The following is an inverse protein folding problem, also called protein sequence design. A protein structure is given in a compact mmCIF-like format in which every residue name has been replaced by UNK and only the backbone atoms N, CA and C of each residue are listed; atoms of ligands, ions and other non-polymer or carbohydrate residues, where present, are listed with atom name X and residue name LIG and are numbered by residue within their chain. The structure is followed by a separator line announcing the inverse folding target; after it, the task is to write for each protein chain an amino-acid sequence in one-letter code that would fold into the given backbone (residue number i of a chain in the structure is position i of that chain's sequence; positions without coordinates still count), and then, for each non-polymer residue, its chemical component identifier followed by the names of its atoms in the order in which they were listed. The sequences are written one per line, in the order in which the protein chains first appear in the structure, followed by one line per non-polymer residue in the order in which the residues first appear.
data_IF_571108187267
#
_entry.id   IF_571108187267
#
_cell.length_a   1.000
_cell.length_b   1.000
_cell.length_c   1.000
_cell.angle_alpha   90.00
_cell.angle_beta   90.00
_cell.angle_gamma   90.00
#
_symmetry.space_group_name_H-M   'P 1'
#
loop_
_entity.id
_entity.type
_entity.pdbx_description
1 polymer ?
#
# COMPACT_ATOMS: atom_id res chain seq x y z
N UNK A 1 -12.87 -11.56 -1.01
CA UNK A 1 -12.27 -11.36 0.21
C UNK A 1 -13.55 -10.54 1.49
N UNK A 2 -14.47 -9.33 0.37
CA UNK A 2 -14.71 -8.42 1.76
C UNK A 2 -16.77 -8.47 1.60
N UNK A 3 -16.89 -9.99 1.43
CA UNK A 3 -18.72 -9.82 1.26
C UNK A 3 -19.03 -9.70 2.31
N UNK A 4 -18.60 -9.09 3.53
CA UNK A 4 -19.15 -8.99 4.97
C UNK A 4 -18.23 -7.79 5.90
N UNK A 5 -17.45 -7.52 5.09
CA UNK A 5 -16.46 -6.68 5.65
C UNK A 5 -16.91 -4.95 5.78
N UNK A 6 -17.09 -4.36 7.31
CA UNK A 6 -17.47 -3.06 7.88
C UNK A 6 -16.00 -2.61 8.34
N UNK A 7 -15.75 -1.32 7.41
CA UNK A 7 -14.59 -0.51 8.03
C UNK A 7 -14.71 -0.63 9.61
N UNK A 8 -15.81 -0.09 10.15
CA UNK A 8 -15.71 0.42 11.51
C UNK A 8 -15.59 -0.80 12.51
N UNK A 9 -15.72 -2.30 12.28
CA UNK A 9 -15.62 -3.27 13.04
C UNK A 9 -14.30 -4.02 12.53
N UNK A 10 -14.34 -4.18 11.50
CA UNK A 10 -13.49 -4.98 10.67
C UNK A 10 -12.03 -4.75 10.87
N UNK A 11 -11.93 -3.31 10.88
CA UNK A 11 -10.52 -2.59 10.93
C UNK A 11 -9.59 -2.31 12.51
N UNK A 12 -8.80 -3.34 12.89
CA UNK A 12 -8.48 -3.46 13.96
C UNK A 12 -6.86 -2.33 14.77
N UNK A 13 -6.33 -1.92 13.31
CA UNK A 13 -5.71 -0.94 13.50
C UNK A 13 -4.90 -0.06 12.19
N UNK A 14 -4.03 0.73 12.27
CA UNK A 14 -3.62 1.77 11.51
C UNK A 14 -1.93 2.21 11.50
N UNK A 15 -1.09 1.83 10.81
CA UNK A 15 0.07 1.48 10.72
C UNK A 15 1.28 2.56 9.38
N UNK A 16 1.57 3.26 9.92
CA UNK A 16 2.42 4.31 9.17
C UNK A 16 3.13 3.10 8.40
N UNK A 17 4.00 3.08 7.31
CA UNK A 17 4.65 2.04 6.67
C UNK A 17 5.86 3.04 6.97
N UNK A 18 7.07 2.66 7.47
CA UNK A 18 8.46 3.14 7.18
C UNK A 18 8.81 3.22 5.85
N UNK A 19 10.15 3.88 5.02
CA UNK A 19 10.66 4.01 4.14
C UNK A 19 11.18 2.44 3.34
N UNK A 20 11.94 2.37 4.28
CA UNK A 20 12.00 0.35 3.77
C UNK A 20 11.50 -0.35 3.26
N UNK A 21 9.83 -0.25 4.03
CA UNK A 21 9.29 -1.40 3.71
C UNK A 21 8.20 -0.65 2.29
N UNK A 22 8.13 0.53 2.08
CA UNK A 22 7.63 1.10 1.32
C UNK A 22 8.39 0.69 -0.31
N UNK A 23 9.33 1.17 -0.04
CA UNK A 23 10.81 0.28 -0.68
C UNK A 23 10.85 -1.01 -1.25
N UNK A 24 10.34 -1.83 -0.36
CA UNK A 24 10.13 -3.13 -0.45
C UNK A 24 8.73 -3.55 -1.57
N UNK A 25 7.96 -2.81 -1.20
CA UNK A 25 6.51 -2.74 -1.41
C UNK A 25 6.66 -2.27 -2.69
N UNK A 26 7.24 -1.60 -3.26
CA UNK A 26 7.93 -0.78 -4.43
C UNK A 26 7.90 -1.64 -5.59
N UNK A 27 9.17 -2.42 -5.42
CA UNK A 27 9.67 -3.23 -6.34
C UNK A 27 8.72 -4.91 -5.98
N UNK A 28 7.87 -5.22 -5.11
CA UNK A 28 7.39 -6.08 -5.38
C UNK A 28 6.09 -6.00 -6.42
N UNK A 29 5.79 -4.59 -6.13
CA UNK A 29 4.34 -4.16 -7.07
C UNK A 29 5.01 -4.43 -8.35
N UNK A 30 6.68 -3.93 -8.93
CA UNK A 30 7.28 -4.13 -10.38
C UNK A 30 7.75 -5.68 -10.72
N UNK A 31 7.93 -6.43 -9.90
CA UNK A 31 7.45 -7.76 -10.18
C UNK A 31 5.85 -8.14 -10.56
N UNK A 32 5.26 -8.14 -9.50
CA UNK A 32 4.01 -8.59 -9.95
C UNK A 32 3.16 -8.01 -10.97
N UNK A 33 3.38 -6.19 -11.82
CA UNK A 33 2.93 -5.57 -12.34
C UNK A 33 3.97 -4.89 -13.36
N UNK A 34 4.50 -5.45 -14.43
CA UNK A 34 5.56 -4.74 -15.16
C UNK A 34 5.01 -3.68 -15.41
N UNK A 35 4.12 -3.19 -15.83
CA UNK A 35 3.41 -1.80 -16.18
C UNK A 35 3.41 -0.64 -15.12
N UNK A 36 3.15 -1.17 -14.24
CA UNK A 36 2.93 -0.22 -12.96
C UNK A 36 3.95 0.83 -12.99
N UNK A 37 4.99 0.65 -13.44
CA UNK A 37 6.26 1.86 -13.32
C UNK A 37 5.92 3.11 -13.35
N UNK A 38 4.99 3.32 -14.55
CA UNK A 38 4.44 5.14 -15.32
C UNK A 38 3.28 5.51 -14.18
N UNK A 39 2.84 4.48 -13.52
CA UNK A 39 2.29 4.91 -12.07
C UNK A 39 2.04 5.11 -11.48
N UNK A 40 3.44 4.35 -10.58
CA UNK A 40 3.49 4.54 -9.51
C UNK A 40 4.43 5.14 -8.84
N UNK A 41 4.76 6.34 -8.88
CA UNK A 41 5.09 7.74 -8.46
C UNK A 41 3.79 8.34 -8.23
N UNK A 42 2.51 8.05 -9.31
CA UNK A 42 1.53 8.97 -8.85
C UNK A 42 0.73 8.20 -7.91
N UNK A 43 0.58 7.16 -7.67
CA UNK A 43 -0.43 6.30 -6.69
C UNK A 43 0.53 6.37 -5.39
N UNK A 44 1.93 6.30 -5.43
CA UNK A 44 2.28 6.25 -3.74
C UNK A 44 3.63 7.47 -4.06
N UNK A 45 2.97 8.52 -3.99
CA UNK A 45 4.11 9.87 -3.99
C UNK A 45 5.52 9.27 -2.90
N UNK A 46 6.68 10.18 -2.86
CA UNK A 46 7.56 9.90 -2.64
C UNK A 46 7.52 10.80 -0.96
N UNK A 47 6.78 11.78 -1.22
CA UNK A 47 6.25 12.42 -0.03
C UNK A 47 5.38 12.23 1.06
N UNK A 48 4.65 11.03 0.72
CA UNK A 48 3.54 10.73 1.43
C UNK A 48 4.14 9.09 2.26
N UNK A 49 3.91 9.16 3.57
CA UNK A 49 3.65 7.93 3.88
C UNK A 49 2.73 7.19 4.21
N UNK A 50 2.82 6.28 3.40
CA UNK A 50 1.60 5.37 2.90
C UNK A 50 0.93 4.68 4.28
N UNK A 51 -0.16 3.96 4.41
CA UNK A 51 -1.27 3.72 5.86
C UNK A 51 -1.04 2.24 5.42
N UNK A 52 -0.88 1.12 6.17
CA UNK A 52 -1.08 -0.15 6.02
C UNK A 52 -2.60 -0.23 7.44
N UNK A 53 -3.79 -0.47 6.96
CA UNK A 53 -4.56 -0.89 7.63
C UNK A 53 -4.81 -2.16 7.69
N UNK A 54 -5.47 -3.20 9.17
CA UNK A 54 -5.26 -4.10 9.05
C UNK A 54 -6.76 -5.06 9.56
#
# INVERSE_FOLDING_TARGET
MFKKFNEKDSVTSVTQLRNTDVKRLKHRLQQDFPHIESVLDEILPKKDTPKLVK
#
